data_IF_701080905389
#
_entry.id   IF_701080905389
#
_cell.length_a   1.000
_cell.length_b   1.000
_cell.length_c   1.000
_cell.angle_alpha   90.00
_cell.angle_beta   90.00
_cell.angle_gamma   90.00
#
_symmetry.space_group_name_H-M   'P 1'
#
loop_
_entity.id
_entity.type
_entity.pdbx_description
1 polymer ?
#
# COMPACT_ATOMS: atom_id res chain seq x y z
N UNK A 1 21.41 6.23 -0.98
CA UNK A 1 20.77 6.86 -0.34
C UNK A 1 20.63 5.83 1.28
N UNK A 2 21.46 6.09 1.22
CA UNK A 2 22.46 5.20 2.61
C UNK A 2 21.48 5.33 3.93
N UNK A 3 21.37 6.93 4.20
CA UNK A 3 20.40 7.43 5.45
C UNK A 3 19.07 6.86 5.00
N UNK A 4 18.08 6.80 4.00
CA UNK A 4 16.73 6.86 3.88
C UNK A 4 16.02 5.69 4.29
N UNK A 5 15.30 6.01 5.35
CA UNK A 5 14.34 4.71 5.84
C UNK A 5 13.36 4.09 5.41
N UNK A 6 13.67 2.55 4.89
CA UNK A 6 12.54 2.31 3.79
C UNK A 6 11.39 2.01 4.71
N UNK A 7 10.34 2.34 4.28
CA UNK A 7 9.10 1.54 4.29
C UNK A 7 8.57 0.59 3.45
N UNK A 8 7.46 0.06 3.32
CA UNK A 8 6.68 -1.16 2.73
C UNK A 8 5.95 -0.25 2.22
N UNK A 9 5.25 -0.50 1.35
CA UNK A 9 3.70 0.15 0.95
C UNK A 9 2.33 -1.03 1.49
N UNK A 10 1.35 -0.47 2.25
CA UNK A 10 0.14 -1.26 3.32
C UNK A 10 -0.60 -1.86 1.99
N UNK A 11 -0.95 -0.93 0.75
CA UNK A 11 -1.57 -1.16 -0.25
C UNK A 11 -1.05 -2.70 -0.96
N UNK A 12 0.15 -3.12 -1.26
CA UNK A 12 0.81 -4.08 -1.69
C UNK A 12 0.43 -5.45 -0.88
N UNK A 13 0.95 -4.76 0.50
CA UNK A 13 1.30 -5.59 1.35
C UNK A 13 0.10 -6.29 1.47
N UNK A 14 -1.03 -5.51 1.23
CA UNK A 14 -2.76 -6.30 1.51
C UNK A 14 -3.04 -7.00 0.48
N UNK A 15 -2.60 -6.81 -0.82
CA UNK A 15 -2.57 -7.56 -1.90
C UNK A 15 -1.84 -9.24 -1.96
N UNK A 16 -0.67 -8.70 -1.64
CA UNK A 16 0.16 -9.81 -1.43
C UNK A 16 -0.56 -10.80 -0.20
N UNK A 17 -1.04 -10.50 0.94
CA UNK A 17 -1.43 -11.15 1.89
C UNK A 17 -2.80 -11.93 1.83
N UNK A 18 -3.95 -11.02 1.04
CA UNK A 18 -5.17 -11.58 0.21
C UNK A 18 -4.88 -12.88 -1.04
N UNK A 19 -3.81 -12.64 -1.74
CA UNK A 19 -3.51 -13.44 -2.29
C UNK A 19 -3.15 -15.05 -1.73
N UNK A 20 -2.55 -15.12 -0.56
CA UNK A 20 -2.43 -15.75 0.17
C UNK A 20 -3.35 -16.72 0.78
N UNK A 21 -4.66 -16.16 0.65
CA UNK A 21 -5.76 -16.38 1.51
C UNK A 21 -7.27 -16.91 0.21
N UNK A 22 -8.12 -17.85 0.97
CA UNK A 22 -9.25 -17.79 0.03
C UNK A 22 -10.01 -16.90 -0.05
N UNK A 23 -11.15 -16.77 -0.63
CA UNK A 23 -11.92 -15.03 -1.17
C UNK A 23 -13.06 -15.47 0.09
N UNK A 24 -13.43 -16.48 1.05
CA UNK A 24 -14.22 -16.39 1.98
C UNK A 24 -13.57 -15.43 3.31
N UNK A 25 -12.16 -15.72 3.70
CA UNK A 25 -11.22 -15.34 4.62
C UNK A 25 -11.20 -13.80 4.22
N UNK A 26 -10.82 -13.26 3.27
CA UNK A 26 -10.31 -11.98 2.31
C UNK A 26 -11.32 -10.30 2.97
N UNK A 27 -12.73 -10.86 3.23
CA UNK A 27 -13.39 -9.44 3.91
C UNK A 27 -12.82 -9.49 5.11
N UNK A 28 -12.40 -10.39 6.16
CA UNK A 28 -12.54 -10.46 7.97
C UNK A 28 -10.54 -10.23 8.06
N UNK A 29 -9.63 -10.39 6.66
CA UNK A 29 -8.71 -10.35 6.94
C UNK A 29 -8.45 -8.80 6.59
N UNK A 30 -8.93 -8.40 5.66
CA UNK A 30 -9.06 -6.62 4.99
C UNK A 30 -9.23 -5.64 6.32
N UNK A 31 -10.15 -6.22 7.63
CA UNK A 31 -10.76 -5.34 8.10
C UNK A 31 -9.04 -5.57 9.10
N UNK A 32 -8.92 -6.94 9.36
CA UNK A 32 -7.67 -7.34 10.44
C UNK A 32 -6.31 -6.47 10.23
N UNK A 33 -6.53 -6.34 9.01
CA UNK A 33 -5.26 -5.78 8.28
C UNK A 33 -5.48 -4.35 8.48
N UNK A 34 -6.29 -3.40 8.47
CA UNK A 34 -6.47 -2.44 8.47
C UNK A 34 -6.51 -1.67 9.46
N UNK A 35 -6.91 -2.70 10.93
CA UNK A 35 -6.47 -2.74 12.11
C UNK A 35 -5.12 -2.57 12.33
N UNK A 36 -4.32 -2.82 12.06
CA UNK A 36 -2.96 -2.97 12.46
C UNK A 36 -2.12 -1.54 12.22
N UNK A 37 -2.50 -0.98 10.69
CA UNK A 37 -1.76 0.31 10.53
C UNK A 37 -2.24 1.50 11.13
N UNK A 38 -4.05 1.11 11.64
CA UNK A 38 -4.38 1.71 11.88
C UNK A 38 -4.33 2.49 13.66
N UNK A 39 -4.10 1.58 14.24
CA UNK A 39 -3.79 1.49 15.78
C UNK A 39 -3.14 2.75 16.21
N UNK A 40 -3.10 2.36 17.69
CA UNK A 40 -2.52 4.67 18.22
C UNK A 40 -1.04 4.64 18.12
N UNK A 41 -0.56 3.39 18.38
CA UNK A 41 0.82 3.64 18.01
C UNK A 41 1.93 2.47 17.73
N UNK A 42 2.63 2.37 17.35
CA UNK A 42 3.71 0.66 16.95
C UNK A 42 3.06 -0.02 17.95
N UNK A 43 3.47 -0.30 19.06
CA UNK A 43 3.44 -1.36 20.39
C UNK A 43 1.69 -1.97 20.08
N UNK A 44 0.86 -1.08 19.68
CA UNK A 44 -0.66 -1.69 19.92
C UNK A 44 -0.59 -2.51 18.48
N UNK A 45 -0.16 -1.54 17.02
CA UNK A 45 -0.07 -2.52 16.01
C UNK A 45 1.24 -3.91 15.97
N UNK A 46 1.71 -4.08 17.03
CA UNK A 46 2.30 -4.77 17.06
C UNK A 46 1.70 -6.41 17.70
N UNK A 47 0.39 -5.84 18.89
CA UNK A 47 -0.33 -6.44 19.37
C UNK A 47 -1.36 -6.83 18.52
N UNK A 48 -1.96 -6.09 17.33
CA UNK A 48 -2.73 -6.47 16.22
C UNK A 48 -2.19 -7.17 15.37
N UNK A 49 -0.59 -7.42 15.55
CA UNK A 49 0.32 -8.23 14.35
C UNK A 49 -0.19 -9.53 14.74
N UNK A 50 -0.14 -9.69 16.07
CA UNK A 50 0.52 -10.77 17.09
C UNK A 50 -1.63 -11.34 17.22
N UNK A 51 -2.35 -10.95 17.23
CA UNK A 51 -3.98 -11.20 16.68
C UNK A 51 -4.39 -11.60 15.65
N UNK A 52 -3.61 -10.84 14.36
CA UNK A 52 -3.82 -11.69 13.11
C UNK A 52 -2.79 -12.91 13.14
N UNK A 53 -1.96 -12.95 13.06
CA UNK A 53 -1.37 -14.33 13.71
C UNK A 53 -2.02 -15.11 14.25
N UNK A 54 -2.79 -15.20 15.68
CA UNK A 54 -3.38 -16.26 16.11
C UNK A 54 -4.62 -16.43 15.44
N UNK A 55 -5.61 -15.58 14.43
CA UNK A 55 -6.60 -15.63 14.14
C UNK A 55 -6.29 -16.65 12.63
N UNK A 56 -5.27 -16.28 11.91
CA UNK A 56 -5.00 -17.14 10.69
C UNK A 56 -3.86 -17.54 10.47
N UNK A 57 -3.06 -17.56 11.43
CA UNK A 57 -1.52 -18.58 11.39
C UNK A 57 -1.75 -20.01 11.17
N UNK A 58 -2.56 -20.65 12.19
CA UNK A 58 -2.53 -21.92 11.98
C UNK A 58 -2.86 -22.65 10.52
N UNK A 59 -4.05 -21.80 10.13
CA UNK A 59 -4.32 -22.23 9.01
C UNK A 59 -3.92 -21.55 7.59
N UNK A 60 -3.28 -20.68 7.64
CA UNK A 60 -2.36 -19.78 6.64
C UNK A 60 -1.02 -19.22 6.78
N UNK A 61 -0.07 -19.93 7.03
CA UNK A 61 1.16 -19.76 7.33
C UNK A 61 1.72 -18.53 6.57
N UNK A 62 1.93 -18.99 5.34
CA UNK A 62 1.91 -18.37 4.24
C UNK A 62 1.75 -16.80 4.16
N UNK A 63 0.26 -16.51 4.45
CA UNK A 63 -0.60 -15.21 4.62
C UNK A 63 0.36 -14.25 5.99
N UNK A 64 0.75 -14.80 7.25
CA UNK A 64 1.02 -14.13 7.95
C UNK A 64 2.72 -14.21 7.46
N UNK A 65 3.42 -14.78 7.56
CA UNK A 65 4.98 -14.41 6.85
C UNK A 65 4.87 -13.04 5.82
N UNK A 66 4.41 -13.14 5.32
CA UNK A 66 4.14 -11.19 4.58
C UNK A 66 3.88 -10.60 5.54
N UNK A 67 3.46 -10.44 6.80
CA UNK A 67 3.48 -9.50 7.30
C UNK A 67 4.78 -9.40 8.57
N UNK A 68 4.96 -10.61 8.65
CA UNK A 68 5.57 -11.28 10.50
C UNK A 68 7.50 -10.84 9.58
N UNK A 69 8.14 -11.20 8.28
CA UNK A 69 8.94 -10.79 7.85
C UNK A 69 9.35 -9.43 7.75
N UNK A 70 8.23 -8.80 6.92
CA UNK A 70 8.56 -7.10 6.75
C UNK A 70 8.07 -6.20 8.15
N UNK A 71 7.54 -6.62 9.10
CA UNK A 71 6.80 -6.42 10.12
C UNK A 71 7.58 -4.47 10.51
N UNK A 72 8.89 -4.86 10.74
CA UNK A 72 9.62 -3.39 10.59
C UNK A 72 9.49 -2.51 9.57
N UNK A 73 9.77 -2.74 8.44
CA UNK A 73 9.55 -2.05 7.38
C UNK A 73 7.82 -1.25 7.02
N UNK A 74 7.01 -2.41 7.17
CA UNK A 74 5.65 -2.07 7.19
C UNK A 74 4.82 -0.63 9.07
N UNK A 75 5.57 -1.30 9.50
CA UNK A 75 5.25 -0.12 10.69
C UNK A 75 6.53 1.34 11.11
N UNK A 76 7.16 1.66 10.26
CA UNK A 76 8.55 2.22 10.36
C UNK A 76 7.61 3.85 10.21
N UNK A 77 6.28 4.09 9.69
CA UNK A 77 5.86 5.08 9.77
C UNK A 77 5.63 5.67 11.32
N UNK A 78 5.70 4.88 11.93
CA UNK A 78 5.73 5.73 13.70
C UNK A 78 6.59 5.75 14.45
N UNK A 79 7.70 5.88 13.46
CA UNK A 79 9.05 6.76 13.99
C UNK A 79 9.00 8.01 13.55
N UNK A 80 7.66 8.24 12.29
CA UNK A 80 7.44 10.13 12.42
C UNK A 80 6.63 10.74 13.03
N UNK A 81 5.99 11.74 13.34
CA UNK A 81 5.40 12.47 14.18
C UNK A 81 3.90 11.94 13.37
N UNK A 82 2.46 11.66 14.40
CA UNK A 82 1.42 11.70 13.96
C UNK A 82 1.05 12.30 12.89
N UNK A 83 0.94 13.44 12.56
CA UNK A 83 0.66 14.14 11.59
C UNK A 83 0.73 13.68 10.31
N UNK A 84 2.14 13.61 10.68
CA UNK A 84 2.80 12.53 8.59
C UNK A 84 1.78 11.04 9.13
N UNK A 85 1.43 10.00 9.48
CA UNK A 85 0.86 9.34 8.86
C UNK A 85 0.23 8.80 8.19
N UNK A 86 -0.65 10.15 8.32
CA UNK A 86 -1.69 9.66 6.86
C UNK A 86 -1.56 10.02 5.39
N UNK A 87 -0.41 10.49 5.20
CA UNK A 87 0.46 10.41 3.95
C UNK A 87 1.58 9.10 4.05
N UNK A 88 1.92 8.59 4.78
CA UNK A 88 2.94 7.83 5.02
C UNK A 88 2.33 6.65 5.15
N UNK A 89 0.81 6.06 5.25
CA UNK A 89 0.23 4.92 5.25
C UNK A 89 -0.82 4.78 4.10
N UNK A 90 -0.64 5.46 2.84
CA UNK A 90 -1.58 5.71 1.67
C UNK A 90 -0.40 5.77 0.77
N UNK A 91 -0.85 4.69 -0.56
CA UNK A 91 0.16 5.41 -1.79
C UNK A 91 -1.20 5.62 -2.69
N UNK A 92 -2.62 6.75 -2.17
CA UNK A 92 -3.11 7.06 -3.19
C UNK A 92 -2.39 8.41 -3.87
N UNK A 93 -1.68 9.29 -3.47
CA UNK A 93 -1.16 10.05 -4.80
C UNK A 93 -0.43 9.19 -5.78
N UNK A 94 0.14 7.82 -5.42
CA UNK A 94 0.88 7.28 -6.31
C UNK A 94 -0.11 6.31 -7.25
N UNK A 95 -1.59 5.49 -6.52
CA UNK A 95 -2.12 4.74 -7.51
C UNK A 95 -3.31 5.53 -8.10
N UNK A 96 -3.25 6.66 -7.57
CA UNK A 96 -4.67 7.52 -8.51
C UNK A 96 -3.63 8.38 -9.53
N UNK A 97 -2.36 8.41 -9.59
CA UNK A 97 -1.89 8.91 -11.00
C UNK A 97 -1.58 7.72 -11.83
N UNK A 98 -1.13 6.65 -11.68
CA UNK A 98 -0.98 5.45 -12.76
C UNK A 98 -2.50 4.67 -13.46
N UNK A 99 -3.81 5.73 -12.15
CA UNK A 99 -5.19 4.64 -12.26
C UNK A 99 -5.81 5.13 -14.06
N UNK A 100 -5.26 5.70 -14.57
CA UNK A 100 -5.78 5.95 -16.14
C UNK A 100 -4.78 5.38 -16.78
N UNK A 101 -3.06 5.09 -16.81
CA UNK A 101 -2.55 4.33 -17.47
C UNK A 101 -3.11 3.04 -17.32
N UNK A 102 -3.39 2.20 -16.10
CA UNK A 102 -3.63 0.92 -16.12
C UNK A 102 -4.88 0.55 -16.68
N UNK A 103 -5.88 1.20 -16.30
CA UNK A 103 -7.28 1.45 -17.20
C UNK A 103 -7.09 0.94 -18.90
N UNK A 104 -6.33 2.21 -19.74
CA UNK A 104 -5.99 1.88 -20.86
C UNK A 104 -5.45 0.77 -21.08
N UNK A 105 -3.93 0.47 -20.74
CA UNK A 105 -3.82 -0.99 -20.72
C UNK A 105 -3.90 -1.99 -20.41
N UNK A 106 -4.84 -2.12 -19.68
CA UNK A 106 -6.04 -2.97 -19.89
C UNK A 106 -6.99 -3.01 -20.54
N UNK A 107 -7.37 -2.00 -20.87
CA UNK A 107 -8.71 -1.73 -22.39
C UNK A 107 -7.78 -2.08 -24.04
N UNK A 108 -6.61 -1.61 -23.77
CA UNK A 108 -6.01 -1.69 -25.38
C UNK A 108 -4.77 -3.22 -25.59
N UNK A 109 -5.42 -4.38 -24.15
CA UNK A 109 -4.91 -4.84 -24.16
C UNK A 109 -3.38 -4.72 -24.51
N UNK A 110 -2.63 -3.83 -23.57
CA UNK A 110 -1.09 -3.88 -24.03
C UNK A 110 -0.56 -2.43 -24.78
N UNK A 111 0.71 -1.96 -25.12
CA UNK A 111 0.48 -1.09 -26.03
C UNK A 111 1.06 -1.44 -27.44
N UNK A 112 1.00 -2.82 -27.54
CA UNK A 112 2.20 -3.19 -28.64
C UNK A 112 3.57 -3.34 -29.11
N UNK A 113 3.86 -2.01 -28.35
CA UNK A 113 5.57 -1.87 -28.28
C UNK A 113 5.98 -1.15 -26.76
N UNK A 114 7.53 -1.16 -26.86
CA UNK A 114 7.55 -0.70 -25.86
C UNK A 114 7.94 1.06 -25.67
N UNK A 115 7.86 1.76 -26.93
CA UNK A 115 7.83 2.64 -27.23
C UNK A 115 6.86 3.51 -26.98
N UNK A 116 5.70 2.79 -27.38
CA UNK A 116 4.23 3.20 -27.55
C UNK A 116 3.60 3.02 -26.34
N UNK A 117 3.97 2.13 -25.35
CA UNK A 117 3.77 2.02 -23.85
C UNK A 117 4.39 3.37 -22.99
N UNK A 118 5.36 3.51 -23.13
CA UNK A 118 6.11 4.91 -22.55
C UNK A 118 5.58 6.13 -23.16
N UNK A 119 5.39 6.16 -24.25
CA UNK A 119 4.25 7.12 -24.74
C UNK A 119 2.74 7.66 -24.43
N UNK A 120 2.18 6.51 -24.06
CA UNK A 120 1.33 5.90 -23.18
C UNK A 120 1.00 6.88 -22.40
N UNK A 121 1.76 6.25 -21.49
CA UNK A 121 2.02 6.30 -20.06
C UNK A 121 2.86 7.57 -19.81
N UNK A 122 3.31 8.16 -20.64
CA UNK A 122 3.59 9.78 -20.27
C UNK A 122 2.62 10.47 -20.57
N UNK A 123 2.13 10.41 -21.72
CA UNK A 123 0.94 11.23 -22.57
C UNK A 123 -0.63 11.43 -21.30
N UNK A 124 -0.61 10.17 -20.79
CA UNK A 124 -1.89 10.02 -19.70
C UNK A 124 -1.65 10.76 -18.31
N UNK A 125 -0.29 10.44 -17.93
CA UNK A 125 0.02 10.85 -16.64
C UNK A 125 0.10 12.53 -17.01
N UNK A 126 0.72 13.07 -18.04
CA UNK A 126 0.75 14.47 -18.34
C UNK A 126 -0.82 15.18 -18.92
N UNK A 127 -1.14 14.83 -19.02
CA UNK A 127 -2.94 15.09 -19.00
C UNK A 127 -3.52 14.84 -17.67
N UNK A 128 -3.22 13.93 -16.98
CA UNK A 128 -3.88 13.51 -15.44
C UNK A 128 -3.13 14.80 -14.25
N UNK A 129 -2.33 15.34 -14.52
CA UNK A 129 -1.33 16.42 -13.76
C UNK A 129 -2.34 17.43 -13.44
N UNK A 130 -3.07 18.02 -14.56
CA UNK A 130 -3.90 18.87 -14.90
C UNK A 130 -4.89 19.56 -14.08
N UNK A 131 -5.41 17.99 -13.42
CA UNK A 131 -6.44 17.56 -12.19
C UNK A 131 -5.91 17.36 -10.98
N UNK A 132 -4.82 17.34 -10.84
CA UNK A 132 -3.96 16.70 -9.47
C UNK A 132 -4.44 17.69 -8.34
N UNK A 133 -5.13 17.74 -7.07
CA UNK A 133 -5.50 18.63 -5.86
C UNK A 133 -4.35 18.28 -5.42
N UNK A 134 -3.89 19.32 -4.00
CA UNK A 134 -2.76 19.10 -2.91
C UNK A 134 -3.26 18.12 -2.03
N UNK A 135 -2.50 17.36 -1.72
CA UNK A 135 -2.62 16.51 -0.69
C UNK A 135 -3.15 17.07 0.82
N UNK A 136 -3.98 16.17 1.46
CA UNK A 136 -4.67 17.25 2.61
C UNK A 136 -3.19 17.78 3.54
N UNK A 137 -3.30 18.83 3.85
CA UNK A 137 -2.13 19.44 5.08
C UNK A 137 -1.06 19.54 4.65
N UNK A 138 -0.98 20.12 3.17
CA UNK A 138 0.12 20.05 1.92
C UNK A 138 1.25 20.87 2.75
N UNK A 139 1.10 21.07 4.11
CA UNK A 139 2.36 22.17 4.83
C UNK A 139 2.85 20.95 5.56
N UNK A 140 2.52 19.74 5.68
CA UNK A 140 2.98 19.08 6.43
C UNK A 140 3.82 17.65 5.52
N UNK A 141 3.85 18.10 4.17
CA UNK A 141 4.90 17.54 3.38
C UNK A 141 5.68 17.97 2.42
N UNK A 142 6.05 19.66 3.08
CA UNK A 142 7.04 20.61 1.50
C UNK A 142 7.94 20.59 2.77
#
# INVERSE_FOLDING_TARGET
FPDTRAQRCWFHKIGNVLAALPKSAQPGAKKALAEIYNTEDRRHALDAVKAFEAAYGAKFPKAIAKITDDVDELLAFYDYPAQHWVHLRTTNPIESTFATVRHRSKVTKGPGSRAAGLAMAFKLIESAQTRWRAVNAPQLVA
#
